data_IF_766086769708
#
_entry.id   IF_766086769708
#
_cell.length_a   1.000
_cell.length_b   1.000
_cell.length_c   1.000
_cell.angle_alpha   90.00
_cell.angle_beta   90.00
_cell.angle_gamma   90.00
#
_symmetry.space_group_name_H-M   'P 1'
#
loop_
_entity.id
_entity.type
_entity.pdbx_description
1 polymer ?
#
# COMPACT_ATOMS: atom_id res chain seq x y z
N UNK A 1 1.23 35.86 -47.32
CA UNK A 1 1.10 37.02 -46.88
C UNK A 1 1.74 37.85 -46.05
N UNK A 2 2.38 38.89 -46.19
CA UNK A 2 3.88 39.40 -45.43
C UNK A 2 2.93 39.78 -43.62
N UNK A 3 3.84 40.19 -42.46
CA UNK A 3 3.79 40.42 -41.58
C UNK A 3 5.21 41.57 -42.12
N UNK A 4 4.44 42.60 -42.45
CA UNK A 4 5.46 44.23 -42.36
C UNK A 4 5.88 44.21 -40.59
N UNK A 5 7.33 44.72 -40.57
CA UNK A 5 7.94 45.20 -39.51
C UNK A 5 8.66 46.65 -39.54
N UNK A 6 8.42 47.12 -37.83
CA UNK A 6 9.45 48.33 -37.78
C UNK A 6 8.57 50.00 -37.49
N UNK A 7 8.53 50.04 -36.64
CA UNK A 7 10.06 51.40 -35.49
C UNK A 7 9.79 51.07 -34.13
N UNK A 8 10.92 51.52 -34.02
CA UNK A 8 11.37 51.70 -32.33
C UNK A 8 11.36 52.68 -32.44
N UNK A 9 11.65 53.31 -30.36
CA UNK A 9 12.70 53.76 -30.41
C UNK A 9 13.01 53.66 -28.57
N UNK A 10 14.27 53.30 -28.49
CA UNK A 10 15.10 53.04 -27.38
C UNK A 10 14.95 54.68 -26.70
N UNK A 11 14.78 55.14 -25.41
CA UNK A 11 15.26 55.76 -24.49
C UNK A 11 15.47 55.89 -23.23
N UNK A 12 17.00 55.47 -22.95
CA UNK A 12 17.44 55.08 -21.82
C UNK A 12 16.56 56.27 -20.08
N UNK A 13 16.52 54.87 -18.94
CA UNK A 13 16.53 56.58 -17.99
C UNK A 13 17.25 55.68 -17.05
N UNK A 14 17.80 57.08 -16.37
CA UNK A 14 19.22 56.73 -15.16
C UNK A 14 18.32 56.32 -14.20
N UNK A 15 19.74 55.60 -13.83
CA UNK A 15 19.64 55.47 -12.20
C UNK A 15 19.01 56.74 -11.11
N UNK A 16 17.70 55.99 -10.22
CA UNK A 16 18.12 56.33 -8.94
C UNK A 16 17.04 55.33 -8.14
N UNK A 17 17.40 54.49 -7.36
CA UNK A 17 16.59 53.35 -6.34
C UNK A 17 17.41 53.92 -5.23
N UNK A 18 16.73 54.13 -3.99
CA UNK A 18 17.53 54.04 -2.78
C UNK A 18 17.56 52.48 -1.84
N UNK A 19 18.98 52.18 -1.44
CA UNK A 19 19.05 51.07 -0.29
C UNK A 19 17.79 50.90 0.27
N UNK A 20 17.38 49.44 0.19
CA UNK A 20 16.58 48.82 1.06
C UNK A 20 16.41 47.60 0.56
N UNK A 21 17.05 46.50 1.07
CA UNK A 21 16.71 45.14 1.25
C UNK A 21 16.05 44.04 0.16
N UNK A 22 17.57 43.60 -0.21
CA UNK A 22 17.91 42.29 -0.78
C UNK A 22 17.42 41.15 0.41
N UNK A 23 16.32 40.90 0.25
CA UNK A 23 15.29 39.91 1.53
C UNK A 23 14.42 39.91 1.29
N UNK A 24 13.46 38.99 0.67
CA UNK A 24 12.25 38.26 1.06
C UNK A 24 11.67 37.95 -0.33
N UNK A 25 12.20 36.88 -0.96
CA UNK A 25 11.67 35.55 -1.75
C UNK A 25 12.17 34.83 -2.01
N UNK A 26 12.96 33.86 -0.50
CA UNK A 26 13.18 32.54 -0.46
C UNK A 26 12.66 32.13 1.02
N UNK A 27 11.62 32.36 1.76
CA UNK A 27 11.33 31.58 3.22
C UNK A 27 10.15 30.89 3.40
N UNK A 28 9.31 31.25 2.01
CA UNK A 28 7.99 30.23 2.70
C UNK A 28 7.87 29.07 1.97
N UNK A 29 8.52 28.05 1.39
CA UNK A 29 8.57 26.79 0.90
C UNK A 29 9.47 25.91 2.04
N UNK A 30 10.39 26.49 2.54
CA UNK A 30 10.67 25.92 3.52
C UNK A 30 10.59 25.58 4.99
N UNK A 31 9.68 25.99 5.23
CA UNK A 31 8.33 26.25 6.94
C UNK A 31 7.43 25.31 6.70
N UNK A 32 6.62 24.49 5.94
CA UNK A 32 5.70 23.62 5.36
C UNK A 32 6.35 22.08 5.54
N UNK A 33 7.53 22.38 4.95
CA UNK A 33 8.30 20.64 4.39
C UNK A 33 8.92 20.74 5.95
N UNK A 34 9.45 21.62 7.01
CA UNK A 34 10.16 21.42 7.91
C UNK A 34 9.02 20.96 8.93
N UNK A 35 8.19 21.62 9.23
CA UNK A 35 6.85 21.24 9.54
C UNK A 35 5.60 19.69 9.60
N UNK A 36 5.94 19.50 8.18
CA UNK A 36 5.39 18.13 8.18
C UNK A 36 6.86 16.83 8.49
N UNK A 37 8.13 17.37 8.19
CA UNK A 37 9.17 16.63 8.24
C UNK A 37 9.99 16.06 10.12
N UNK A 38 8.99 17.23 10.86
CA UNK A 38 9.04 17.01 12.13
C UNK A 38 7.25 16.62 12.81
N UNK A 39 6.58 16.54 12.01
CA UNK A 39 5.65 15.34 12.26
C UNK A 39 6.10 13.76 12.88
N UNK A 40 6.39 13.51 10.79
CA UNK A 40 7.21 12.35 10.91
C UNK A 40 7.75 11.62 12.03
N UNK A 41 8.93 12.98 12.05
CA UNK A 41 9.76 12.58 13.36
C UNK A 41 9.43 12.60 14.92
N UNK A 42 8.20 13.03 15.28
CA UNK A 42 7.75 12.86 16.85
C UNK A 42 7.51 11.25 17.08
N UNK A 43 7.20 10.48 16.51
CA UNK A 43 6.58 9.03 16.80
C UNK A 43 7.80 8.28 16.38
N UNK A 44 7.60 7.69 18.03
CA UNK A 44 8.55 6.11 18.09
C UNK A 44 8.42 5.32 17.16
N UNK A 45 9.55 4.54 16.77
CA UNK A 45 9.29 3.30 16.13
C UNK A 45 8.49 2.15 17.53
N UNK A 46 6.90 1.52 16.60
CA UNK A 46 6.03 1.35 16.98
C UNK A 46 5.25 1.44 17.74
N UNK A 47 5.09 3.33 17.83
CA UNK A 47 3.57 4.05 17.94
C UNK A 47 3.12 4.11 16.48
N UNK A 48 2.08 3.56 16.75
CA UNK A 48 0.86 4.12 15.48
C UNK A 48 0.59 5.45 15.26
N UNK A 49 0.60 5.78 13.84
CA UNK A 49 0.34 7.07 13.06
C UNK A 49 0.50 6.68 11.86
N UNK A 50 -0.94 6.67 11.48
CA UNK A 50 -1.79 6.81 10.05
C UNK A 50 -1.25 8.25 9.63
N UNK A 51 -1.33 8.83 8.38
CA UNK A 51 -1.31 9.62 7.97
C UNK A 51 -2.81 10.00 7.89
N UNK A 52 -2.78 11.19 7.43
CA UNK A 52 -4.44 11.89 6.88
C UNK A 52 -4.45 11.49 5.57
N UNK A 53 -5.44 10.64 4.87
CA UNK A 53 -6.08 10.00 3.77
C UNK A 53 -6.21 11.15 2.25
N UNK A 54 -6.11 12.59 2.27
CA UNK A 54 -5.78 13.51 2.02
C UNK A 54 -4.66 14.25 1.54
N UNK A 55 -3.44 13.39 2.40
CA UNK A 55 -1.97 13.65 2.15
C UNK A 55 -1.49 12.62 1.62
N UNK A 56 -2.09 11.21 1.39
CA UNK A 56 -1.74 9.82 1.12
C UNK A 56 -2.13 9.43 -0.54
N UNK A 57 -1.38 8.39 -0.86
CA UNK A 57 -1.55 7.91 -1.91
C UNK A 57 -0.98 6.97 -2.32
N UNK A 58 -2.02 5.89 -3.07
CA UNK A 58 -1.37 4.18 -3.82
C UNK A 58 -0.83 4.28 -5.03
N UNK A 59 -1.80 5.47 -5.53
CA UNK A 59 -1.51 5.78 -7.85
C UNK A 59 0.17 5.89 -7.19
N UNK A 60 0.82 5.01 -8.47
CA UNK A 60 2.33 5.03 -8.15
C UNK A 60 2.91 6.05 -9.49
N UNK A 61 4.16 6.32 -8.51
CA UNK A 61 4.70 7.96 -9.71
C UNK A 61 4.66 7.09 -10.74
N UNK A 62 4.99 6.29 -11.49
CA UNK A 62 5.51 5.65 -12.51
C UNK A 62 4.25 5.88 -13.86
N UNK A 63 2.98 5.99 -13.41
CA UNK A 63 1.81 5.80 -14.52
C UNK A 63 1.27 7.64 -13.92
N UNK A 64 1.30 8.06 -12.67
CA UNK A 64 0.84 9.43 -12.48
C UNK A 64 1.85 10.03 -11.43
N UNK A 65 2.57 11.63 -12.34
CA UNK A 65 2.95 12.61 -10.86
C UNK A 65 1.60 12.23 -9.72
N UNK A 66 2.33 11.92 -8.57
CA UNK A 66 1.37 12.17 -7.27
C UNK A 66 2.46 13.48 -6.69
N UNK A 67 1.22 14.31 -6.27
CA UNK A 67 2.55 15.18 -4.97
C UNK A 67 1.82 14.90 -3.86
N UNK A 68 1.04 13.88 -3.31
CA UNK A 68 1.25 13.34 -2.06
C UNK A 68 2.17 13.00 -1.24
N UNK A 69 2.03 13.66 0.01
CA UNK A 69 3.29 13.70 0.69
C UNK A 69 3.73 12.08 1.46
N UNK A 70 2.47 11.15 1.34
CA UNK A 70 3.16 10.06 2.23
C UNK A 70 2.47 8.74 0.92
N UNK A 71 3.15 7.98 1.12
CA UNK A 71 3.18 6.87 -0.18
C UNK A 71 2.29 5.54 0.59
N UNK A 72 1.56 4.79 0.07
CA UNK A 72 0.82 3.65 0.96
C UNK A 72 0.63 2.52 -0.53
N UNK A 73 0.72 1.35 -0.58
CA UNK A 73 0.47 0.68 -1.12
C UNK A 73 -1.63 -0.23 -1.15
N UNK A 74 -1.23 -1.12 -1.86
CA UNK A 74 -2.45 -2.41 -1.89
C UNK A 74 -2.42 -3.28 -0.20
N UNK A 75 -1.23 -2.92 -0.21
CA UNK A 75 -0.56 -4.10 0.87
C UNK A 75 -0.68 -3.97 2.69
N UNK A 76 -1.76 -4.22 2.96
CA UNK A 76 -2.21 -3.77 4.39
C UNK A 76 -1.07 -4.09 5.69
N UNK A 77 -0.43 -5.30 5.30
CA UNK A 77 0.79 -5.58 6.03
C UNK A 77 1.70 -4.35 5.87
N UNK A 78 2.59 -4.08 4.91
CA UNK A 78 3.54 -2.94 4.02
C UNK A 78 3.19 -1.50 5.30
N UNK A 79 1.68 -1.53 4.84
CA UNK A 79 0.81 -0.17 5.22
C UNK A 79 1.34 0.50 6.88
N UNK A 80 0.84 -0.91 7.55
CA UNK A 80 0.76 -1.30 8.86
C UNK A 80 2.27 -0.94 9.24
N UNK A 81 3.59 -1.63 8.63
CA UNK A 81 4.46 -1.12 8.93
C UNK A 81 5.44 0.08 8.86
N UNK A 82 5.02 0.75 7.77
CA UNK A 82 5.14 2.17 7.93
C UNK A 82 4.55 2.60 9.15
N UNK A 83 3.13 2.28 8.84
CA UNK A 83 2.37 3.61 9.99
C UNK A 83 2.86 3.21 11.72
N UNK A 84 3.47 1.90 11.79
CA UNK A 84 4.24 1.78 12.79
C UNK A 84 5.89 2.33 13.17
N UNK A 85 6.12 2.63 11.33
CA UNK A 85 7.67 3.41 11.91
C UNK A 85 8.47 2.19 11.66
N UNK A 86 8.16 0.79 11.53
CA UNK A 86 8.99 -0.23 10.77
C UNK A 86 9.12 0.13 9.85
N UNK A 87 9.08 0.53 8.77
CA UNK A 87 9.22 0.93 7.20
C UNK A 87 9.23 2.59 7.68
N UNK A 88 9.89 3.58 6.82
CA UNK A 88 9.92 4.70 6.60
C UNK A 88 8.64 5.04 6.73
N UNK A 89 8.04 6.21 7.64
CA UNK A 89 6.80 6.44 8.15
C UNK A 89 5.77 6.82 6.72
N UNK A 90 6.90 7.94 6.14
CA UNK A 90 6.22 8.71 4.77
C UNK A 90 6.29 7.45 3.59
N UNK A 91 6.78 5.82 3.95
CA UNK A 91 6.52 5.51 2.59
C UNK A 91 7.26 5.19 1.91
N UNK A 92 8.47 6.23 1.73
CA UNK A 92 9.37 6.60 0.54
C UNK A 92 10.64 5.94 1.29
N UNK A 93 11.96 5.92 -0.16
CA UNK A 93 13.11 5.29 -0.53
C UNK A 93 13.11 3.51 0.79
N UNK A 94 12.18 2.85 0.30
CA UNK A 94 12.51 1.84 0.53
C UNK A 94 13.32 0.68 0.13
N UNK A 95 14.76 0.09 0.51
CA UNK A 95 14.80 -0.91 -0.35
C UNK A 95 14.43 -1.76 -0.03
N UNK A 96 14.69 -3.10 -0.70
CA UNK A 96 14.61 -4.62 -0.60
C UNK A 96 14.86 -4.67 0.99
N UNK A 97 15.92 -5.30 1.09
CA UNK A 97 16.57 -4.68 2.47
C UNK A 97 15.66 -4.50 3.72
N UNK A 98 15.43 -3.31 3.66
CA UNK A 98 13.88 -2.98 4.85
C UNK A 98 12.88 -3.89 4.59
N UNK A 99 12.35 -3.85 3.55
CA UNK A 99 10.96 -4.54 3.60
C UNK A 99 11.20 -6.08 3.75
N UNK A 100 12.40 -6.58 3.67
CA UNK A 100 12.38 -8.06 4.21
C UNK A 100 12.71 -7.91 5.62
N UNK A 101 13.56 -7.20 5.69
CA UNK A 101 13.63 -7.10 7.63
C UNK A 101 12.62 -6.90 8.06
N UNK A 102 11.27 -5.89 7.80
CA UNK A 102 10.75 -5.85 8.46
C UNK A 102 9.48 -6.54 8.65
N UNK A 103 9.60 -7.79 7.61
CA UNK A 103 7.93 -8.39 7.79
C UNK A 103 8.28 -9.31 8.20
N UNK A 104 10.14 -10.10 8.23
CA UNK A 104 10.73 -10.73 9.01
C UNK A 104 10.80 -10.60 11.23
N UNK A 105 11.23 -9.39 11.05
CA UNK A 105 11.17 -8.63 12.28
C UNK A 105 9.71 -8.67 13.27
N UNK A 106 8.82 -8.22 12.87
CA UNK A 106 7.31 -7.94 13.23
C UNK A 106 6.12 -9.34 12.33
N UNK A 107 6.36 -9.60 11.49
CA UNK A 107 5.02 -10.69 10.80
C UNK A 107 5.85 -12.30 11.03
N UNK A 108 7.08 -12.24 11.30
CA UNK A 108 8.14 -14.06 11.36
C UNK A 108 8.21 -13.94 9.79
N UNK A 109 7.62 -13.52 8.90
CA UNK A 109 7.47 -14.05 7.46
C UNK A 109 9.12 -13.90 6.79
N UNK A 110 9.43 -15.48 6.60
CA UNK A 110 10.70 -15.36 5.89
C UNK A 110 11.33 -14.45 5.01
N UNK A 111 12.67 -14.84 4.99
CA UNK A 111 13.63 -13.79 3.97
C UNK A 111 12.91 -14.06 2.16
N UNK A 112 12.54 -15.69 2.31
CA UNK A 112 12.29 -16.44 0.89
C UNK A 112 11.08 -15.62 0.53
N UNK A 113 10.25 -15.27 1.52
CA UNK A 113 9.34 -14.58 0.81
C UNK A 113 9.08 -13.09 0.93
N UNK A 114 10.06 -12.61 1.51
CA UNK A 114 10.53 -11.09 0.90
C UNK A 114 11.04 -10.91 -0.33
N UNK A 115 12.24 -12.12 -0.27
CA UNK A 115 12.45 -11.67 -1.69
C UNK A 115 11.96 -12.46 -2.58
N UNK A 116 10.76 -12.88 -2.72
CA UNK A 116 9.43 -12.97 -3.81
C UNK A 116 8.87 -11.77 -3.94
N UNK A 117 8.82 -11.24 -3.17
CA UNK A 117 7.99 -10.08 -3.10
C UNK A 117 8.82 -8.67 -3.54
N UNK A 118 9.90 -8.77 -3.52
CA UNK A 118 10.52 -8.04 -4.07
C UNK A 118 11.76 -8.21 -5.53
N UNK A 119 11.22 -9.78 -6.18
CA UNK A 119 12.03 -9.93 -7.15
C UNK A 119 11.98 -9.09 -8.41
N UNK A 120 10.50 -8.52 -8.26
CA UNK A 120 10.06 -7.80 -9.54
C UNK A 120 10.40 -6.12 -9.70
N UNK A 121 10.46 -5.49 -8.52
CA UNK A 121 10.62 -4.42 -7.99
C UNK A 121 12.09 -3.67 -8.14
N UNK A 122 12.09 -2.33 -8.59
CA UNK A 122 13.40 -1.48 -8.32
C UNK A 122 14.37 -1.46 -6.75
N UNK A 123 15.25 -1.70 -6.99
CA UNK A 123 15.95 -1.94 -5.56
C UNK A 123 15.82 -0.78 -4.14
N UNK A 124 15.35 0.00 -4.80
CA UNK A 124 14.41 1.52 -3.85
C UNK A 124 12.87 2.09 -4.20
N UNK A 125 12.10 1.88 -3.73
CA UNK A 125 10.85 2.35 -4.13
C UNK A 125 10.08 2.96 -3.11
N UNK A 126 8.96 3.86 -3.60
CA UNK A 126 7.86 4.13 -2.61
C UNK A 126 7.12 2.99 -2.70
N UNK A 127 5.71 2.69 -1.53
CA UNK A 127 5.15 2.26 -0.86
C UNK A 127 4.27 2.31 -2.15
N UNK A 128 4.16 2.84 -3.05
CA UNK A 128 2.80 3.20 -4.05
C UNK A 128 3.42 2.55 -5.22
N UNK A 129 4.79 2.29 -5.61
CA UNK A 129 5.14 1.17 -6.59
C UNK A 129 4.19 0.11 -6.36
N UNK A 130 4.00 -0.38 -5.37
CA UNK A 130 3.23 -1.71 -5.63
C UNK A 130 1.63 -1.20 -6.33
N UNK A 131 1.54 -0.14 -5.89
CA UNK A 131 0.01 0.06 -6.75
C UNK A 131 0.26 -0.29 -8.25
N UNK A 132 0.85 -0.42 -8.94
CA UNK A 132 1.05 -0.44 -10.36
C UNK A 132 0.88 -2.07 -10.72
N UNK A 133 -0.59 -1.62 -11.50
CA UNK A 133 -0.82 -2.84 -12.13
C UNK A 133 -0.27 -3.87 -13.39
N UNK A 134 -0.07 -5.08 -12.60
CA UNK A 134 0.30 -6.28 -13.47
C UNK A 134 1.54 -6.21 -12.54
N UNK A 135 2.28 -5.92 -12.01
CA UNK A 135 3.70 -6.17 -11.25
C UNK A 135 3.01 -7.12 -10.13
N UNK A 136 2.33 -6.83 -9.19
CA UNK A 136 1.86 -7.59 -7.53
C UNK A 136 0.38 -7.38 -7.56
N UNK A 137 0.18 -6.24 -7.70
CA UNK A 137 -1.14 -5.93 -7.76
C UNK A 137 -2.15 -6.62 -8.68
N UNK A 138 -3.60 -7.11 -8.66
CA UNK A 138 -4.11 -7.66 -9.61
C UNK A 138 -5.91 -7.57 -9.19
N UNK A 139 -6.49 -7.22 -9.49
CA UNK A 139 -8.40 -7.56 -9.62
C UNK A 139 -8.25 -8.45 -8.67
N UNK A 140 -9.78 -8.27 -8.35
CA UNK A 140 -10.65 -9.39 -7.59
C UNK A 140 -9.73 -9.44 -6.22
N UNK A 141 -9.28 -8.29 -5.56
CA UNK A 141 -8.50 -8.36 -4.21
C UNK A 141 -9.49 -8.38 -3.32
N UNK A 142 -9.33 -8.54 -2.10
CA UNK A 142 -10.54 -8.99 -0.82
C UNK A 142 -11.17 -7.80 -0.34
N UNK A 143 -10.08 -6.89 -0.22
CA UNK A 143 -10.57 -5.36 0.46
C UNK A 143 -10.72 -3.80 -0.73
N UNK A 144 -9.60 -3.94 -2.19
CA UNK A 144 -9.63 -3.20 -2.29
C UNK A 144 -10.58 -2.96 -3.54
N UNK A 145 -10.62 -2.11 -4.47
CA UNK A 145 -11.88 -1.88 -5.77
C UNK A 145 -10.69 -2.24 -6.80
N UNK A 146 -11.17 -3.16 -7.81
CA UNK A 146 -10.40 -3.40 -9.06
C UNK A 146 -9.90 -2.40 -9.51
N UNK A 147 -9.31 -2.57 -10.56
CA UNK A 147 -8.25 -1.21 -11.28
C UNK A 147 -9.26 -0.41 -12.21
N UNK A 148 -10.16 -1.28 -12.77
CA UNK A 148 -10.99 -0.68 -14.23
C UNK A 148 -11.84 0.80 -13.09
N UNK A 149 -11.92 0.34 -12.38
CA UNK A 149 -13.21 1.77 -11.70
C UNK A 149 -12.22 2.80 -11.43
N UNK A 150 -10.91 3.27 -11.66
CA UNK A 150 -10.40 3.93 -11.44
C UNK A 150 -9.71 5.15 -10.26
N UNK A 151 -9.69 3.92 -9.31
CA UNK A 151 -9.73 4.92 -7.82
C UNK A 151 -8.07 4.56 -7.88
N UNK A 152 -7.89 5.04 -6.18
CA UNK A 152 -6.51 4.77 -5.70
C UNK A 152 -6.25 3.95 -5.11
N UNK A 153 -5.23 2.82 -5.80
CA UNK A 153 -5.35 1.53 -5.02
C UNK A 153 -4.69 1.23 -3.30
N UNK A 154 -4.43 2.26 -2.47
CA UNK A 154 -4.38 2.49 -1.51
C UNK A 154 -6.07 2.26 -0.82
N UNK A 155 -7.05 2.66 -1.26
CA UNK A 155 -8.31 2.96 -0.52
C UNK A 155 -9.19 1.49 -0.72
N UNK A 156 -9.04 1.35 1.09
CA UNK A 156 -9.67 0.27 0.99
C UNK A 156 -11.57 0.18 0.89
N UNK A 157 -11.76 -0.47 0.25
CA UNK A 157 -13.22 -0.40 -0.39
C UNK A 157 -13.95 -1.49 1.08
N UNK A 158 -14.49 -0.40 2.17
CA UNK A 158 -15.19 -0.73 2.93
C UNK A 158 -16.31 -1.95 3.22
N UNK A 159 -17.44 -1.71 1.62
CA UNK A 159 -18.29 -2.85 1.53
C UNK A 159 -17.59 -4.50 1.04
N UNK A 160 -16.62 -3.97 0.59
CA UNK A 160 -15.55 -5.94 0.10
C UNK A 160 -15.23 -5.97 1.52
N UNK A 161 -14.81 -5.05 2.60
CA UNK A 161 -14.15 -5.79 3.74
C UNK A 161 -15.46 -5.98 4.49
N UNK A 162 -16.29 -5.12 4.57
CA UNK A 162 -17.59 -6.08 5.59
C UNK A 162 -18.28 -7.08 4.74
N UNK A 163 -18.00 -7.51 3.51
CA UNK A 163 -18.76 -8.54 3.11
C UNK A 163 -17.49 -10.08 3.44
N UNK A 164 -16.30 -9.68 3.58
CA UNK A 164 -15.68 -10.74 4.45
C UNK A 164 -15.69 -10.60 5.87
N UNK A 165 -16.10 -9.75 6.37
CA UNK A 165 -16.32 -9.58 7.62
C UNK A 165 -17.84 -10.09 8.26
N UNK A 166 -18.46 -10.30 7.32
CA UNK A 166 -20.02 -10.73 7.44
C UNK A 166 -19.90 -12.33 7.18
N UNK A 167 -19.22 -13.03 6.56
CA UNK A 167 -18.26 -14.19 6.95
C UNK A 167 -18.19 -14.98 7.39
N UNK A 168 -17.41 -14.27 9.12
CA UNK A 168 -17.46 -14.91 9.92
C UNK A 168 -17.91 -16.19 10.48
N UNK A 169 -17.75 -17.05 11.49
CA UNK A 169 -18.35 -18.26 12.15
C UNK A 169 -19.24 -17.21 13.12
N UNK A 170 -19.59 -17.90 13.75
CA UNK A 170 -20.54 -17.57 15.25
C UNK A 170 -19.57 -17.34 16.30
N UNK A 171 -18.24 -17.40 15.87
CA UNK A 171 -16.96 -17.37 17.04
C UNK A 171 -16.07 -16.11 16.69
N UNK A 172 -16.57 -15.58 15.06
CA UNK A 172 -16.16 -13.92 15.30
C UNK A 172 -14.59 -14.56 14.43
N UNK A 173 -14.42 -16.13 13.82
CA UNK A 173 -13.33 -16.08 12.92
C UNK A 173 -13.83 -16.53 11.52
N UNK A 174 -12.53 -15.70 10.77
CA UNK A 174 -12.67 -15.93 9.38
C UNK A 174 -11.40 -17.23 9.18
N UNK A 175 -11.70 -18.58 8.86
CA UNK A 175 -11.19 -19.49 8.58
C UNK A 175 -10.56 -20.03 7.10
N UNK A 176 -9.82 -20.70 6.95
CA UNK A 176 -9.33 -21.38 5.75
C UNK A 176 -10.59 -21.57 4.62
N UNK A 177 -11.37 -22.09 5.18
CA UNK A 177 -12.50 -22.39 4.41
C UNK A 177 -13.56 -21.19 3.97
N UNK A 178 -13.60 -20.33 4.31
CA UNK A 178 -14.59 -19.02 4.75
C UNK A 178 -13.35 -17.73 3.80
N UNK A 179 -12.21 -17.83 3.85
CA UNK A 179 -11.23 -17.13 3.24
C UNK A 179 -11.25 -16.97 1.58
N UNK A 180 -10.90 -18.95 1.86
CA UNK A 180 -11.00 -19.29 0.67
C UNK A 180 -12.14 -19.43 -0.60
N UNK A 181 -13.25 -19.23 -0.14
CA UNK A 181 -14.40 -19.29 -0.46
C UNK A 181 -14.92 -17.37 -0.66
N UNK A 182 -14.33 -16.47 0.09
CA UNK A 182 -13.83 -15.37 -0.39
C UNK A 182 -13.56 -15.30 -1.69
N UNK A 183 -12.32 -15.60 -1.86
CA UNK A 183 -11.46 -15.60 -2.87
C UNK A 183 -11.67 -15.79 -4.34
N UNK A 184 -12.75 -17.47 -4.37
CA UNK A 184 -13.47 -17.69 -5.06
C UNK A 184 -15.07 -16.97 -5.59
N UNK A 185 -15.15 -15.88 -4.99
CA UNK A 185 -16.49 -15.39 -4.86
C UNK A 185 -15.96 -14.15 -5.18
N UNK A 186 -14.72 -13.57 -5.08
CA UNK A 186 -13.97 -12.29 -5.30
C UNK A 186 -13.59 -12.14 -7.21
N UNK A 187 -13.32 -13.82 -7.46
CA UNK A 187 -12.71 -13.82 -8.92
C UNK A 187 -14.30 -13.98 -9.51
N UNK A 188 -15.68 -14.29 -9.17
CA UNK A 188 -16.26 -14.14 -9.88
C UNK A 188 -17.12 -13.09 -9.99
N UNK A 189 -17.27 -12.42 -8.92
CA UNK A 189 -17.58 -10.88 -9.14
C UNK A 189 -17.15 -9.63 -9.98
N UNK A 190 -15.48 -10.09 -9.92
CA UNK A 190 -14.61 -9.58 -10.77
C UNK A 190 -15.07 -9.98 -12.17
N UNK A 191 -15.38 -11.21 -12.61
CA UNK A 191 -15.91 -11.29 -14.01
C UNK A 191 -16.92 -10.96 -14.48
N UNK A 192 -17.87 -10.93 -13.37
CA UNK A 192 -19.23 -10.64 -13.40
C UNK A 192 -19.33 -9.04 -13.69
N UNK A 193 -18.88 -8.34 -12.94
CA UNK A 193 -19.19 -7.01 -12.90
C UNK A 193 -17.64 -5.74 -13.10
N UNK A 194 -16.36 -6.38 -13.21
CA UNK A 194 -15.40 -5.78 -14.15
C UNK A 194 -15.54 -6.57 -16.10
N UNK A 195 -15.67 -5.46 -16.84
CA UNK A 195 -15.66 -5.80 -17.83
C UNK A 195 -14.45 -5.63 -18.77
N UNK A 196 -13.40 -5.17 -18.18
CA UNK A 196 -11.76 -5.51 -18.19
C UNK A 196 -11.32 -6.22 -17.31
N UNK A 197 -11.92 -7.08 -16.30
CA UNK A 197 -11.65 -8.41 -15.16
C UNK A 197 -10.55 -8.83 -15.69
N UNK A 198 -9.14 -8.62 -15.13
CA UNK A 198 -8.12 -9.72 -15.67
C UNK A 198 -7.75 -10.46 -14.44
N UNK A 199 -8.11 -11.21 -13.61
CA UNK A 199 -7.70 -12.85 -13.33
C UNK A 199 -7.29 -13.77 -13.37
N UNK A 200 -6.01 -13.46 -14.43
CA UNK A 200 -5.69 -14.69 -14.71
C UNK A 200 -5.00 -15.79 -13.69
N UNK A 201 -4.46 -16.73 -14.21
CA UNK A 201 -3.53 -17.78 -13.06
C UNK A 201 -2.47 -17.41 -12.10
N UNK A 202 -2.12 -16.17 -12.94
CA UNK A 202 -0.75 -15.29 -11.98
C UNK A 202 -2.06 -14.87 -10.75
N UNK A 203 -2.60 -13.64 -11.33
CA UNK A 203 -3.44 -12.84 -10.33
C UNK A 203 -3.95 -14.17 -9.32
N UNK A 204 -4.55 -15.29 -9.35
CA UNK A 204 -5.45 -16.19 -8.79
C UNK A 204 -4.17 -16.73 -7.89
N UNK A 205 -2.99 -17.56 -8.62
CA UNK A 205 -1.86 -17.84 -7.48
C UNK A 205 -1.37 -16.78 -6.24
N UNK A 206 -1.22 -15.32 -6.60
CA UNK A 206 -0.89 -14.25 -5.80
C UNK A 206 -2.05 -14.15 -4.72
N UNK A 207 -3.58 -13.91 -5.00
CA UNK A 207 -4.80 -13.79 -4.42
C UNK A 207 -4.67 -14.99 -3.55
N UNK A 208 -4.36 -16.64 -3.78
CA UNK A 208 -4.50 -17.06 -2.56
C UNK A 208 -3.42 -17.16 -1.64
N UNK A 209 -2.03 -16.87 -2.31
CA UNK A 209 -0.65 -16.65 -1.19
C UNK A 209 -1.16 -15.63 -0.12
N UNK A 210 -1.92 -14.56 -0.75
CA UNK A 210 -1.95 -13.17 -0.08
C UNK A 210 -2.76 -13.51 1.09
N UNK A 211 -4.14 -14.83 0.51
CA UNK A 211 -4.98 -15.01 1.98
C UNK A 211 -4.08 -16.14 2.80
N UNK A 212 -3.32 -17.09 2.22
CA UNK A 212 -2.29 -17.77 3.04
C UNK A 212 -1.83 -17.01 3.97
N UNK A 213 -1.35 -15.71 3.95
CA UNK A 213 -0.23 -14.57 4.38
C UNK A 213 -1.19 -14.03 5.19
N UNK A 214 -2.37 -13.87 5.14
CA UNK A 214 -3.71 -13.27 6.32
C UNK A 214 -3.80 -14.46 7.26
N UNK A 215 -3.76 -14.91 6.66
CA UNK A 215 -4.63 -16.25 7.85
C UNK A 215 -2.85 -16.97 8.79
N UNK A 216 -2.17 -17.41 8.27
CA UNK A 216 -0.71 -17.50 8.50
C UNK A 216 0.19 -16.72 9.23
N UNK A 217 0.47 -15.41 9.17
CA UNK A 217 1.02 -14.25 9.23
C UNK A 217 0.39 -13.08 9.99
N UNK A 218 -0.29 -13.09 9.85
CA UNK A 218 -1.66 -11.87 10.72
C UNK A 218 -2.31 -12.80 11.41
N UNK A 219 -2.88 -14.04 10.99
CA UNK A 219 -3.94 -14.29 12.12
C UNK A 219 -3.26 -15.15 13.05
N UNK A 220 -3.72 -16.57 13.39
CA UNK A 220 -3.24 -17.41 14.39
C UNK A 220 -3.03 -18.79 13.50
N UNK A 221 -2.56 -18.80 12.54
CA UNK A 221 -2.23 -19.70 11.24
C UNK A 221 -3.61 -20.47 10.88
N UNK A 222 -4.67 -20.95 11.23
CA UNK A 222 -5.66 -21.63 10.46
C UNK A 222 -6.87 -20.56 10.36
N UNK A 223 -7.05 -19.20 11.00
CA UNK A 223 -8.20 -18.58 11.03
C UNK A 223 -7.40 -17.08 11.56
N UNK A 224 -8.49 -15.86 11.40
CA UNK A 224 -7.68 -14.62 11.97
C UNK A 224 -8.99 -14.07 12.32
N UNK A 225 -9.37 -13.73 13.92
CA UNK A 225 -10.59 -12.81 13.88
C UNK A 225 -10.71 -12.21 13.42
N UNK A 226 -12.22 -11.43 13.21
CA UNK A 226 -12.64 -10.31 12.36
C UNK A 226 -12.25 -8.80 13.27
N UNK A 227 -11.66 -8.90 14.44
CA UNK A 227 -10.72 -8.20 15.27
C UNK A 227 -9.63 -7.59 14.29
N UNK A 228 -8.96 -8.45 14.46
CA UNK A 228 -7.77 -8.30 13.80
C UNK A 228 -7.64 -8.07 12.46
N UNK A 229 -8.66 -9.08 11.35
CA UNK A 229 -8.77 -8.73 10.02
C UNK A 229 -9.02 -7.53 10.21
N UNK A 230 -10.04 -6.58 10.78
CA UNK A 230 -10.57 -5.63 10.57
C UNK A 230 -9.05 -4.43 10.62
N UNK A 231 -8.31 -4.19 12.16
CA UNK A 231 -7.42 -3.63 12.06
C UNK A 231 -6.09 -3.82 11.55
N UNK A 232 -5.66 -5.05 10.35
CA UNK A 232 -4.82 -4.96 9.74
C UNK A 232 -5.42 -4.44 7.97
N UNK A 233 -6.47 -4.68 7.89
CA UNK A 233 -7.01 -4.46 6.36
C UNK A 233 -8.09 -3.06 6.12
N UNK A 234 -8.59 -2.63 7.22
CA UNK A 234 -8.97 -1.26 7.02
C UNK A 234 -8.08 -0.49 8.16
N UNK A 235 -7.28 -0.46 9.40
CA UNK A 235 -7.23 0.55 10.22
C UNK A 235 -5.53 0.85 9.70
N UNK A 236 -4.50 -0.50 8.86
CA UNK A 236 -3.08 -0.99 8.86
C UNK A 236 -2.54 -0.64 10.16
N UNK A 237 -3.36 -1.05 11.25
CA UNK A 237 -2.20 -0.99 11.83
C UNK A 237 -2.25 -2.57 12.75
N UNK A 238 -1.17 -2.41 13.82
CA UNK A 238 -0.90 -3.81 14.40
C UNK A 238 -1.67 -4.50 15.35
N UNK A 239 -2.63 -5.23 15.99
CA UNK A 239 -2.90 -5.10 17.34
C UNK A 239 -2.30 -4.80 18.80
N UNK A 240 -2.98 -4.74 18.94
CA UNK A 240 -1.90 -4.69 20.41
C UNK A 240 -1.47 -6.40 21.34
N UNK A 241 -2.41 -6.81 21.00
CA UNK A 241 -2.38 -8.48 21.61
C UNK A 241 -1.67 -9.23 20.19
N UNK A 242 -1.27 -8.46 19.33
CA UNK A 242 -0.62 -9.55 17.99
C UNK A 242 0.43 -10.26 18.66
N UNK A 243 0.58 -11.24 18.16
CA UNK A 243 1.56 -12.15 18.31
C UNK A 243 2.16 -13.02 16.88
N UNK A 244 3.58 -12.71 16.70
CA UNK A 244 3.69 -13.40 15.50
C UNK A 244 3.25 -14.73 15.83
N UNK A 245 3.49 -15.40 14.09
CA UNK A 245 4.08 -16.82 14.49
C UNK A 245 4.93 -17.48 14.91
N UNK A 246 4.76 -18.51 15.62
CA UNK A 246 5.59 -19.54 16.35
C UNK A 246 6.66 -19.96 15.50
N UNK A 247 6.44 -20.55 14.12
CA UNK A 247 7.08 -20.96 13.28
C UNK A 247 6.95 -19.90 11.62
N UNK A 248 8.12 -19.80 11.05
CA UNK A 248 8.07 -18.70 10.67
C UNK A 248 7.78 -19.32 9.33
N UNK A 249 7.14 -18.14 8.30
CA UNK A 249 6.08 -18.26 7.28
C UNK A 249 7.19 -18.36 6.12
N UNK A 250 7.18 -19.36 5.21
CA UNK A 250 7.99 -19.40 4.22
C UNK A 250 6.98 -19.58 3.00
N UNK A 251 7.75 -19.49 1.80
CA UNK A 251 7.05 -19.62 0.52
C UNK A 251 6.66 -20.86 0.30
N UNK A 252 7.03 -22.15 0.89
CA UNK A 252 6.86 -23.64 0.87
C UNK A 252 5.71 -23.64 1.50
N UNK A 253 5.27 -23.06 2.82
CA UNK A 253 3.99 -23.44 3.68
C UNK A 253 2.94 -22.54 2.84
N UNK A 254 3.37 -21.34 2.16
CA UNK A 254 2.15 -20.23 1.42
C UNK A 254 2.02 -21.21 0.42
N UNK A 255 2.41 -21.70 -0.45
CA UNK A 255 2.27 -22.23 -1.36
C UNK A 255 1.36 -23.99 -1.30
N UNK A 256 1.60 -24.27 0.14
CA UNK A 256 0.71 -25.53 0.62
C UNK A 256 -0.56 -24.69 1.16
N UNK A 257 -0.40 -24.06 1.77
CA UNK A 257 -1.77 -23.38 2.21
C UNK A 257 -2.40 -22.64 0.74
N UNK A 258 -1.59 -22.35 -0.09
CA UNK A 258 -2.47 -21.81 -1.14
C UNK A 258 -3.32 -23.01 -1.81
N UNK A 259 -2.59 -24.42 -2.20
CA UNK A 259 -3.40 -25.53 -3.05
C UNK A 259 -4.19 -26.10 -1.74
N UNK A 260 -4.13 -25.77 -0.57
CA UNK A 260 -4.96 -26.49 0.41
C UNK A 260 -6.08 -25.22 0.05
N UNK A 261 -6.04 -23.72 -0.05
CA UNK A 261 -7.66 -23.24 -0.12
C UNK A 261 -7.95 -23.09 -1.44
N UNK A 262 -7.15 -23.52 -2.34
CA UNK A 262 -7.78 -23.92 -3.53
C UNK A 262 -8.71 -25.17 -3.83
N UNK A 263 -8.42 -26.14 -3.04
CA UNK A 263 -8.77 -27.86 -3.33
C UNK A 263 -10.03 -26.76 -2.50
N UNK A 264 -10.60 -26.33 -1.15
CA UNK A 264 -11.71 -26.32 -0.60
C UNK A 264 -12.57 -25.84 -1.30
N UNK A 265 -12.44 -25.15 -2.13
CA UNK A 265 -13.21 -24.03 -3.28
C UNK A 265 -13.53 -24.63 -4.67
N UNK A 266 -12.99 -25.72 -4.99
CA UNK A 266 -12.76 -26.53 -6.59
C UNK A 266 -13.96 -26.65 -6.86
#
# INVERSE_FOLDING_TARGET
>A
MEVQALLIPQLAFQTSLPNKSLTMVVITLTAAVVAAATALGKHKKGEYFRPPSDETSGIPYLKYSTDAKYRRSPCPALNALANHGYLPRDGQDITHEKIIKAIKDVFNVGNDVGELLVADIPTEIGLDYLGAPNLLEHDASLVHTDAYYGLDPMLVNETLAQDLFDRAGDDGLLTNAIVGETRRDRGNTCNAENPECTYSTRAQTLAFLEASLLLMALGSGDSISVEHARLFLINETIPEDYTPPVKTVTVATLLKRSEMLKELVA
#
